data_IF_525212471157
#
_entry.id   IF_525212471157
#
_cell.length_a   1.000
_cell.length_b   1.000
_cell.length_c   1.000
_cell.angle_alpha   90.00
_cell.angle_beta   90.00
_cell.angle_gamma   90.00
#
_symmetry.space_group_name_H-M   'P 1'
#
loop_
_entity.id
_entity.type
_entity.pdbx_description
1 polymer ?
#
# COMPACT_ATOMS: atom_id res chain seq x y z
N UNK A 1 2.16 -11.10 -1.51
CA UNK A 1 3.28 -11.46 -1.25
C UNK A 1 2.92 -12.98 -0.22
N UNK A 2 3.27 -14.40 -0.69
CA UNK A 2 2.77 -15.47 -0.56
C UNK A 2 3.87 -15.65 0.72
N UNK A 3 5.20 -15.44 1.24
CA UNK A 3 6.22 -15.42 2.29
C UNK A 3 6.06 -13.91 2.47
N UNK A 4 5.38 -13.73 3.70
CA UNK A 4 5.21 -12.41 4.21
C UNK A 4 6.63 -11.89 5.01
N UNK A 5 7.16 -12.99 5.88
CA UNK A 5 8.18 -12.89 6.98
C UNK A 5 9.46 -12.81 6.31
N UNK A 6 9.59 -13.29 5.23
CA UNK A 6 11.48 -13.06 4.49
C UNK A 6 11.10 -12.11 3.12
N UNK A 7 10.05 -11.34 3.29
CA UNK A 7 9.49 -10.46 2.00
C UNK A 7 10.89 -9.75 2.03
N UNK A 8 11.65 -9.07 2.66
CA UNK A 8 12.78 -8.16 2.21
C UNK A 8 13.58 -8.57 1.91
N UNK A 9 14.30 -10.04 2.49
CA UNK A 9 15.67 -10.79 1.68
C UNK A 9 15.05 -11.05 0.28
N UNK A 10 13.48 -11.74 -0.41
CA UNK A 10 13.06 -11.83 -1.71
C UNK A 10 12.72 -10.81 -2.41
N UNK A 11 12.38 -9.68 -1.90
CA UNK A 11 12.40 -8.72 -2.95
C UNK A 11 12.89 -7.14 -2.34
N UNK A 12 14.09 -6.67 -2.67
CA UNK A 12 15.20 -6.03 -1.61
C UNK A 12 14.08 -4.30 -1.92
N UNK A 13 13.28 -4.18 -2.76
CA UNK A 13 12.63 -2.57 -2.54
C UNK A 13 11.30 -3.19 -1.25
N UNK A 14 11.07 -4.27 -1.19
CA UNK A 14 9.65 -4.16 0.02
C UNK A 14 10.27 -3.19 1.01
N UNK A 15 8.93 -2.26 1.57
CA UNK A 15 9.39 -1.31 2.63
C UNK A 15 9.11 -2.62 4.00
N UNK A 16 9.88 -2.19 4.83
CA UNK A 16 9.36 -2.80 6.61
C UNK A 16 8.88 -1.50 7.25
N UNK A 17 7.47 -1.56 7.34
CA UNK A 17 7.25 -0.36 8.54
C UNK A 17 6.97 -0.47 10.10
N UNK A 18 7.41 -2.07 10.37
CA UNK A 18 7.45 -2.25 11.96
C UNK A 18 8.20 -1.56 12.88
N UNK A 19 9.44 -0.94 12.05
CA UNK A 19 10.08 -0.12 12.95
C UNK A 19 9.90 1.14 12.80
N UNK A 20 8.92 1.81 11.76
CA UNK A 20 8.84 3.10 10.84
C UNK A 20 8.85 4.07 12.43
N UNK A 21 9.22 5.11 12.44
CA UNK A 21 8.88 6.19 13.28
C UNK A 21 7.33 6.90 12.84
N UNK A 22 6.36 6.13 13.47
CA UNK A 22 4.99 7.21 13.04
C UNK A 22 5.19 8.51 13.12
N UNK A 23 5.94 9.21 13.47
CA UNK A 23 6.03 11.18 12.78
C UNK A 23 6.39 10.94 11.31
N UNK A 24 7.24 9.73 11.28
CA UNK A 24 8.08 9.77 9.61
C UNK A 24 6.75 9.62 8.72
N UNK A 25 5.81 9.03 9.07
CA UNK A 25 5.06 8.50 7.88
C UNK A 25 3.82 9.26 7.26
N UNK A 26 4.60 10.53 7.07
CA UNK A 26 3.66 11.19 6.36
C UNK A 26 3.68 11.33 4.37
N UNK A 27 4.82 10.54 3.99
CA UNK A 27 4.99 10.34 2.72
C UNK A 27 3.92 9.29 2.43
N UNK A 28 3.15 8.15 3.19
CA UNK A 28 2.46 7.47 3.01
C UNK A 28 0.83 7.93 2.66
N UNK A 29 0.34 7.55 1.79
CA UNK A 29 -0.89 7.75 1.41
C UNK A 29 -2.49 8.67 1.92
N UNK A 30 -3.02 9.87 2.45
CA UNK A 30 -3.59 9.72 3.29
C UNK A 30 -4.62 9.10 3.82
N UNK A 31 -5.30 8.16 2.84
CA UNK A 31 -6.22 6.80 3.77
C UNK A 31 -5.31 5.64 4.09
N UNK A 32 -3.76 5.68 4.09
CA UNK A 32 -3.06 4.82 4.65
C UNK A 32 -3.41 4.47 6.03
N UNK A 33 -3.68 3.02 6.51
CA UNK A 33 -3.67 3.07 7.68
C UNK A 33 -2.87 2.77 8.66
N UNK A 34 -1.32 2.31 8.51
CA UNK A 34 -0.12 2.88 9.21
C UNK A 34 -0.29 4.76 9.53
N UNK A 35 -0.31 5.14 8.98
CA UNK A 35 -0.70 7.03 8.63
C UNK A 35 -1.44 7.20 9.57
N UNK A 36 -3.14 6.86 9.04
CA UNK A 36 -4.06 6.81 10.24
C UNK A 36 -3.70 6.57 11.44
N UNK A 37 -3.84 5.60 11.71
CA UNK A 37 -3.26 5.38 13.39
C UNK A 37 -1.96 5.76 14.39
N UNK A 38 -0.92 5.97 13.84
CA UNK A 38 0.16 6.89 13.85
C UNK A 38 -0.36 8.42 14.40
N UNK A 39 -1.80 8.79 13.88
CA UNK A 39 -2.26 10.32 13.98
C UNK A 39 -2.92 9.95 14.95
N UNK A 40 -3.49 8.68 15.64
CA UNK A 40 -4.64 8.86 16.32
C UNK A 40 -6.24 8.76 15.36
N UNK A 41 -5.66 8.77 14.08
CA UNK A 41 -7.18 8.94 13.11
C UNK A 41 -7.91 7.45 12.75
N UNK A 42 -9.24 7.64 12.78
CA UNK A 42 -10.34 6.56 12.38
C UNK A 42 -9.84 6.10 11.27
N UNK A 43 -10.01 4.81 11.00
CA UNK A 43 -9.99 4.21 9.50
C UNK A 43 -11.37 4.48 8.83
N UNK A 44 -11.43 4.36 7.29
CA UNK A 44 -12.12 4.77 6.71
C UNK A 44 -13.57 3.35 6.97
N UNK A 45 -14.87 3.33 6.62
CA UNK A 45 -15.82 2.63 6.93
C UNK A 45 -15.52 1.81 5.89
N UNK A 46 -14.78 1.85 4.64
CA UNK A 46 -14.58 0.63 3.21
C UNK A 46 -13.19 -0.07 3.52
N UNK A 47 -12.76 0.23 4.73
CA UNK A 47 -11.23 -0.72 5.22
C UNK A 47 -11.33 -1.71 6.20
N UNK A 48 -10.82 -2.80 5.72
CA UNK A 48 -11.10 -4.12 5.89
C UNK A 48 -11.35 -4.29 7.37
N UNK A 49 -10.44 -3.48 8.01
CA UNK A 49 -10.38 -3.77 9.65
C UNK A 49 -11.64 -2.73 10.27
N UNK A 50 -11.78 -2.42 9.64
CA UNK A 50 -13.34 -1.52 9.77
C UNK A 50 -14.94 -2.69 9.51
N UNK A 51 -14.70 -3.06 7.94
CA UNK A 51 -15.84 -3.33 7.50
C UNK A 51 -16.01 -5.22 7.67
N UNK A 52 -14.77 -5.79 7.85
CA UNK A 52 -14.30 -7.10 8.12
C UNK A 52 -14.50 -7.82 6.36
N UNK A 53 -15.03 -7.31 5.64
CA UNK A 53 -15.04 -7.45 4.35
C UNK A 53 -14.08 -6.85 3.04
N UNK A 54 -13.68 -8.27 2.44
CA UNK A 54 -12.30 -8.18 1.49
C UNK A 54 -12.92 -6.83 0.57
N UNK A 55 -14.52 -7.46 -0.10
CA UNK A 55 -14.75 -6.78 -1.09
C UNK A 55 -15.04 -5.66 -0.59
N UNK A 56 -15.11 -4.38 0.19
CA UNK A 56 -15.63 -2.93 0.48
C UNK A 56 -14.39 -2.13 -0.07
N UNK A 57 -13.19 -2.46 0.07
CA UNK A 57 -12.29 -2.41 -0.64
C UNK A 57 -11.89 -2.06 -2.08
N UNK A 58 -12.82 -2.75 -2.80
CA UNK A 58 -12.84 -3.48 -4.27
C UNK A 58 -14.11 -2.33 -4.47
N UNK A 59 -15.28 -2.49 -3.97
CA UNK A 59 -16.47 -1.84 -4.05
C UNK A 59 -16.31 -0.25 -4.17
N UNK A 60 -15.35 0.28 -2.84
CA UNK A 60 -15.26 1.79 -2.87
C UNK A 60 -14.15 2.27 -4.04
N UNK A 61 -13.57 1.44 -4.64
CA UNK A 61 -12.89 2.27 -5.84
C UNK A 61 -11.31 1.92 -5.56
N UNK A 62 -10.91 1.81 -4.25
CA UNK A 62 -9.57 2.43 -3.35
C UNK A 62 -9.02 1.24 -3.55
N UNK A 63 -8.58 0.12 -4.59
CA UNK A 63 -8.00 -1.02 -4.50
C UNK A 63 -7.39 -0.89 -5.99
N UNK A 64 -6.12 -1.37 -5.89
CA UNK A 64 -5.28 -1.29 -6.91
C UNK A 64 -5.11 -2.50 -7.85
N UNK A 65 -5.89 -3.39 -7.35
CA UNK A 65 -6.33 -4.73 -7.93
C UNK A 65 -6.90 -4.64 -9.82
N UNK A 66 -5.96 -5.13 -10.63
CA UNK A 66 -5.99 -5.06 -11.91
C UNK A 66 -5.33 -3.71 -12.67
N UNK A 67 -4.45 -2.76 -11.86
CA UNK A 67 -4.36 -1.77 -11.69
C UNK A 67 -2.89 -1.90 -11.78
N UNK A 68 -1.99 -2.86 -11.79
CA UNK A 68 -0.47 -3.10 -11.43
C UNK A 68 -0.14 -4.28 -12.47
N UNK A 69 1.22 -3.88 -12.77
CA UNK A 69 2.27 -5.33 -13.28
C UNK A 69 3.29 -5.58 -12.29
N UNK A 70 3.66 -7.01 -12.42
CA UNK A 70 4.84 -7.18 -11.55
C UNK A 70 6.37 -6.85 -11.92
N UNK A 71 7.07 -6.45 -10.88
CA UNK A 71 8.26 -5.98 -11.68
C UNK A 71 9.17 -6.56 -12.51
N UNK A 72 9.01 -8.32 -12.02
CA UNK A 72 9.63 -8.86 -12.60
C UNK A 72 9.81 -9.19 -13.97
N UNK A 73 8.21 -8.68 -14.63
CA UNK A 73 7.93 -7.94 -16.37
C UNK A 73 8.40 -6.79 -16.93
N UNK A 74 8.71 -5.88 -15.92
CA UNK A 74 9.33 -4.24 -16.12
C UNK A 74 11.01 -4.24 -16.07
N UNK A 75 11.71 -3.94 -17.38
CA UNK A 75 12.87 -3.94 -17.30
C UNK A 75 13.02 -2.17 -15.75
N UNK A 76 14.14 -2.39 -15.00
CA UNK A 76 14.45 -1.41 -14.25
C UNK A 76 14.48 -0.63 -14.50
N UNK A 77 15.65 -0.04 -16.02
CA UNK A 77 15.25 1.68 -16.35
C UNK A 77 13.90 1.77 -16.63
N UNK A 78 12.83 1.17 -16.64
CA UNK A 78 11.35 1.47 -17.07
C UNK A 78 10.71 1.57 -15.90
N UNK A 79 10.95 1.54 -14.68
CA UNK A 79 10.10 1.42 -13.52
C UNK A 79 8.98 3.03 -13.54
N UNK A 80 9.83 3.67 -13.61
CA UNK A 80 9.09 5.39 -13.91
C UNK A 80 7.99 5.79 -14.76
N UNK A 81 8.26 5.08 -15.52
CA UNK A 81 7.07 4.99 -16.81
C UNK A 81 5.94 4.53 -15.96
N UNK A 82 5.90 3.42 -15.07
CA UNK A 82 4.80 2.88 -14.67
C UNK A 82 4.56 3.95 -13.55
N UNK A 83 5.00 4.77 -13.01
CA UNK A 83 4.43 6.21 -11.59
C UNK A 83 2.93 6.70 -12.10
N UNK A 84 2.40 6.85 -11.72
CA UNK A 84 1.11 6.74 -12.08
C UNK A 84 0.18 7.97 -11.33
N UNK A 85 0.08 9.30 -11.57
CA UNK A 85 -0.51 9.83 -11.13
C UNK A 85 -1.99 10.29 -11.08
N UNK A 86 -2.55 9.84 -10.26
CA UNK A 86 -4.24 9.65 -10.46
C UNK A 86 -4.98 11.03 -10.27
N UNK A 87 -5.68 11.43 -11.20
CA UNK A 87 -6.53 12.84 -11.52
C UNK A 87 -7.62 12.30 -10.35
N UNK A 88 -7.43 12.70 -9.21
CA UNK A 88 -9.00 12.86 -8.58
C UNK A 88 -9.90 13.80 -8.89
#
# INVERSE_FOLDING_TARGET
CTDYANRVTLVPHCIDLRGADPASLHWLPDTCAYRLRAQGRPLPEWHYLVSGDRESVHNAGISIRGRTVSDEFVHPDGYDEHIVNWVE
#
